data_IF_187135021453
#
_entry.id   IF_187135021453
#
_cell.length_a   1.000
_cell.length_b   1.000
_cell.length_c   1.000
_cell.angle_alpha   90.00
_cell.angle_beta   90.00
_cell.angle_gamma   90.00
#
_symmetry.space_group_name_H-M   'P 1'
#
loop_
_entity.id
_entity.type
_entity.pdbx_description
1 polymer ?
#
# COMPACT_ATOMS: atom_id res chain seq x y z
N UNK A 1 11.37 21.02 22.69
CA UNK A 1 11.29 19.93 21.93
C UNK A 1 12.04 20.01 20.82
N UNK A 2 12.43 19.21 20.23
CA UNK A 2 12.38 17.71 20.15
C UNK A 2 13.94 17.26 20.98
N UNK A 3 14.27 16.82 21.49
CA UNK A 3 15.79 16.11 21.63
C UNK A 3 16.90 15.55 20.53
N UNK A 4 16.87 16.01 19.54
CA UNK A 4 17.51 15.45 18.29
C UNK A 4 18.62 14.21 18.93
N UNK A 5 18.51 12.83 18.56
CA UNK A 5 19.69 12.54 18.52
C UNK A 5 20.95 12.71 18.22
N UNK A 6 22.08 12.85 18.94
CA UNK A 6 23.37 13.55 18.44
C UNK A 6 24.03 12.12 17.68
N UNK A 7 25.45 13.05 17.04
CA UNK A 7 25.97 12.32 15.71
C UNK A 7 27.58 11.75 16.01
N UNK A 8 27.93 12.13 17.05
CA UNK A 8 29.14 12.16 18.37
C UNK A 8 29.56 10.88 19.23
N UNK A 9 28.60 9.56 18.85
CA UNK A 9 28.44 8.34 19.52
C UNK A 9 28.78 7.12 18.41
N UNK A 10 29.13 6.46 18.80
CA UNK A 10 29.58 4.83 17.90
C UNK A 10 28.42 4.16 18.19
N UNK A 11 27.87 3.73 17.51
CA UNK A 11 26.29 2.41 17.22
C UNK A 11 26.71 1.28 17.58
N UNK A 12 27.56 0.94 17.43
CA UNK A 12 28.14 -0.58 17.64
C UNK A 12 27.87 -1.11 18.97
N UNK A 13 27.37 -2.29 18.97
CA UNK A 13 27.15 -2.90 20.01
C UNK A 13 28.31 -3.40 21.23
N UNK A 14 28.41 -2.50 22.45
CA UNK A 14 28.80 -1.92 23.35
C UNK A 14 28.67 -3.00 24.66
N UNK A 15 27.39 -3.29 24.99
CA UNK A 15 27.13 -3.67 26.30
C UNK A 15 26.20 -2.33 26.71
N UNK A 16 26.33 -1.37 26.68
CA UNK A 16 26.08 -0.11 27.43
C UNK A 16 25.24 0.76 25.85
N UNK A 17 24.65 1.35 26.42
CA UNK A 17 23.41 2.42 25.49
C UNK A 17 24.55 3.17 24.69
N UNK A 18 24.85 3.30 23.72
CA UNK A 18 25.40 4.62 22.87
C UNK A 18 25.47 5.86 23.23
N UNK A 19 24.34 6.37 22.98
CA UNK A 19 24.86 8.11 24.06
C UNK A 19 24.98 8.49 25.41
N UNK A 20 25.33 7.07 26.02
CA UNK A 20 25.92 7.71 27.31
C UNK A 20 27.41 7.79 27.59
N UNK A 21 27.83 7.62 25.96
CA UNK A 21 29.18 8.35 25.64
C UNK A 21 29.30 9.70 24.31
N UNK A 22 27.86 9.91 24.59
CA UNK A 22 27.57 11.80 24.24
C UNK A 22 27.84 13.12 25.36
N UNK A 23 29.04 13.26 24.82
CA UNK A 23 29.56 14.75 25.46
C UNK A 23 28.43 15.68 25.01
N UNK A 24 28.10 15.87 23.32
CA UNK A 24 26.91 16.73 23.43
C UNK A 24 25.59 16.68 23.94
N UNK A 25 24.87 16.04 24.13
CA UNK A 25 23.93 15.44 24.93
C UNK A 25 24.13 15.84 26.58
N UNK A 26 25.79 15.51 26.98
CA UNK A 26 25.88 15.73 28.48
C UNK A 26 26.13 17.29 28.70
N UNK A 27 26.47 17.69 28.12
CA UNK A 27 26.90 19.28 27.81
C UNK A 27 25.06 20.40 27.44
N UNK A 28 24.50 19.28 26.67
CA UNK A 28 23.19 19.82 26.80
C UNK A 28 22.37 19.89 28.02
N UNK A 29 22.22 18.83 28.39
CA UNK A 29 21.70 18.29 29.75
C UNK A 29 22.14 19.28 30.84
N UNK A 30 23.36 19.82 30.92
CA UNK A 30 24.41 20.38 32.26
C UNK A 30 23.37 21.91 31.71
N UNK A 31 23.61 22.49 30.18
CA UNK A 31 23.40 23.50 29.95
C UNK A 31 21.73 23.89 30.69
N UNK A 32 21.02 23.16 30.31
CA UNK A 32 19.37 22.98 30.86
C UNK A 32 19.13 23.13 32.45
N UNK A 33 19.88 22.28 32.82
CA UNK A 33 19.64 21.82 34.35
C UNK A 33 20.11 22.13 35.33
N UNK A 34 21.52 22.47 34.65
CA UNK A 34 22.64 22.61 35.59
C UNK A 34 23.62 21.26 35.59
N UNK A 35 24.87 21.46 36.58
CA UNK A 35 25.73 21.33 36.70
C UNK A 35 26.05 19.55 37.51
N UNK A 36 25.89 18.53 37.01
CA UNK A 36 25.55 17.08 37.71
C UNK A 36 24.85 16.45 37.39
N UNK A 37 23.69 17.05 36.54
CA UNK A 37 22.11 16.24 35.95
C UNK A 37 23.02 15.17 34.79
N UNK A 38 22.20 13.97 34.88
CA UNK A 38 22.27 12.77 33.72
C UNK A 38 21.22 12.74 33.19
N UNK A 39 21.58 12.66 31.83
CA UNK A 39 20.45 12.83 30.58
C UNK A 39 20.10 11.25 31.08
N UNK A 40 18.71 10.81 30.35
CA UNK A 40 18.45 9.78 29.85
C UNK A 40 19.14 9.75 28.14
N UNK A 41 19.57 7.99 27.97
CA UNK A 41 20.05 7.81 27.58
C UNK A 41 19.89 6.57 26.62
N UNK A 42 19.13 5.56 27.33
CA UNK A 42 17.72 4.94 26.83
C UNK A 42 17.03 6.05 25.70
N UNK A 43 16.53 4.87 24.82
CA UNK A 43 15.58 5.24 23.35
C UNK A 43 14.31 4.58 23.30
N UNK A 44 13.39 4.79 23.16
CA UNK A 44 12.38 4.54 22.95
C UNK A 44 12.00 3.39 21.92
N UNK A 45 11.59 1.86 22.31
CA UNK A 45 12.10 1.01 21.01
C UNK A 45 10.72 1.43 20.16
N UNK A 46 11.08 0.61 19.13
CA UNK A 46 10.17 0.87 17.29
C UNK A 46 8.74 0.52 17.68
N UNK A 47 8.02 0.18 18.80
CA UNK A 47 6.71 -0.16 18.86
C UNK A 47 5.92 0.78 19.85
N UNK A 48 6.89 2.31 20.41
CA UNK A 48 6.48 3.24 20.67
C UNK A 48 5.96 3.75 19.55
N UNK A 49 6.83 3.88 18.52
CA UNK A 49 6.31 4.91 17.10
C UNK A 49 5.74 4.17 16.83
N UNK A 50 5.54 2.92 16.43
CA UNK A 50 4.47 2.11 15.49
C UNK A 50 2.96 1.73 16.28
N UNK A 51 2.83 2.03 17.31
CA UNK A 51 1.67 2.13 18.00
C UNK A 51 0.75 3.29 17.77
N UNK A 52 0.79 4.87 17.52
CA UNK A 52 0.49 5.47 17.25
C UNK A 52 0.42 6.03 15.73
N UNK A 53 1.31 5.97 14.80
CA UNK A 53 1.74 6.69 13.55
C UNK A 53 0.18 6.54 12.58
N UNK A 54 -0.83 5.47 12.80
CA UNK A 54 -1.76 5.81 11.87
C UNK A 54 -2.77 7.00 12.34
N UNK A 55 -2.19 7.47 13.41
CA UNK A 55 -3.00 8.83 13.91
C UNK A 55 -1.94 10.01 13.46
N UNK A 56 -1.04 9.96 12.46
CA UNK A 56 -0.36 11.02 12.21
C UNK A 56 -0.22 11.28 11.01
N UNK A 57 -0.37 9.97 9.92
CA UNK A 57 -0.72 9.84 8.73
C UNK A 57 -1.57 10.85 8.55
N UNK A 58 -3.12 11.37 9.07
CA UNK A 58 -3.54 13.00 8.55
C UNK A 58 -2.90 13.69 8.12
N UNK A 59 -2.18 13.96 9.22
CA UNK A 59 -1.55 15.84 9.70
C UNK A 59 -0.22 15.28 9.98
N UNK A 60 0.76 15.08 8.90
CA UNK A 60 2.21 14.47 9.58
C UNK A 60 3.12 15.77 9.45
N UNK A 61 2.64 16.79 9.07
CA UNK A 61 3.58 17.92 8.93
C UNK A 61 3.10 18.96 10.27
N UNK A 62 2.26 18.70 11.01
CA UNK A 62 1.87 19.52 11.99
C UNK A 62 3.17 19.55 13.22
N UNK A 63 3.59 20.86 13.26
CA UNK A 63 4.33 21.41 14.55
C UNK A 63 3.75 21.31 15.65
N UNK A 64 2.13 21.54 15.60
CA UNK A 64 1.94 22.28 17.22
C UNK A 64 1.58 21.26 18.10
N UNK A 65 0.96 19.92 17.67
CA UNK A 65 0.32 18.96 17.80
C UNK A 65 0.22 17.54 17.24
N UNK A 66 0.19 16.23 17.40
CA UNK A 66 0.47 15.22 17.02
C UNK A 66 -0.66 14.69 15.66
N UNK A 67 -2.12 15.00 16.05
CA UNK A 67 -2.83 15.65 14.51
C UNK A 67 -4.03 16.73 14.94
N UNK A 68 -4.70 17.16 14.39
CA UNK A 68 -5.73 18.10 14.34
C UNK A 68 -6.82 17.95 14.24
N UNK A 69 -7.79 17.55 15.36
CA UNK A 69 -9.21 17.66 16.00
C UNK A 69 -10.14 17.15 15.10
N UNK A 70 -9.91 17.88 13.99
CA UNK A 70 -11.06 18.14 12.67
C UNK A 70 -10.49 17.03 11.88
N UNK A 71 -9.21 16.77 11.62
CA UNK A 71 -8.54 15.43 10.98
C UNK A 71 -9.01 14.29 11.49
N UNK A 72 -8.69 14.11 12.83
CA UNK A 72 -8.98 12.57 13.61
C UNK A 72 -10.39 12.52 13.13
N UNK A 73 -10.89 13.16 13.36
CA UNK A 73 -12.81 12.97 13.73
C UNK A 73 -13.36 12.13 11.85
N UNK A 74 -12.56 13.38 10.79
CA UNK A 74 -12.80 13.03 9.64
C UNK A 74 -11.96 11.55 8.91
N UNK A 75 -11.06 11.26 9.34
CA UNK A 75 -9.93 10.04 8.93
C UNK A 75 -10.23 8.62 10.49
N UNK A 76 -10.42 9.14 11.18
CA UNK A 76 -10.15 7.84 12.75
C UNK A 76 -11.57 7.42 12.84
N UNK A 77 -11.82 6.31 13.91
CA UNK A 77 -10.85 5.07 13.79
C UNK A 77 -10.31 4.53 12.32
N UNK A 78 -9.31 3.84 12.18
CA UNK A 78 -9.45 2.95 10.55
C UNK A 78 -10.22 2.06 10.33
N UNK A 79 -10.87 2.29 9.48
CA UNK A 79 -12.30 1.23 8.79
C UNK A 79 -11.66 -0.06 8.75
N UNK A 80 -10.81 -0.29 7.83
CA UNK A 80 -9.86 -1.55 7.58
C UNK A 80 -8.32 -1.54 7.66
N UNK A 81 -7.80 -2.05 8.80
CA UNK A 81 -5.93 -2.59 8.69
C UNK A 81 -6.05 -4.02 8.25
N UNK A 82 -5.00 -3.80 7.34
CA UNK A 82 -4.49 -5.26 6.60
C UNK A 82 -3.12 -5.53 7.00
N UNK A 83 -2.78 -6.50 8.01
CA UNK A 83 -1.61 -6.76 8.72
C UNK A 83 -1.33 -8.19 8.34
N UNK A 84 0.25 -8.67 9.02
CA UNK A 84 1.04 -9.80 9.01
C UNK A 84 0.01 -10.33 10.67
N UNK A 85 -0.49 -11.97 10.70
CA UNK A 85 -0.84 -12.42 11.79
C UNK A 85 0.45 -12.15 12.86
N UNK A 86 1.72 -12.02 12.55
CA UNK A 86 2.92 -11.88 13.39
C UNK A 86 2.51 -10.81 14.29
N UNK A 87 2.10 -9.75 14.11
CA UNK A 87 2.15 -9.11 15.06
C UNK A 87 0.64 -8.64 15.76
N UNK A 88 -0.03 -10.13 15.89
CA UNK A 88 -0.96 -9.94 17.10
C UNK A 88 -0.75 -9.77 18.52
N UNK A 89 0.51 -10.29 18.80
CA UNK A 89 0.80 -10.03 20.27
C UNK A 89 2.01 -8.84 20.67
N UNK A 90 2.47 -8.27 19.55
CA UNK A 90 3.09 -6.54 19.50
C UNK A 90 2.60 -5.29 19.28
N UNK A 91 2.71 -4.79 17.97
CA UNK A 91 2.18 -3.84 17.33
C UNK A 91 0.67 -3.84 17.59
N UNK A 92 -0.20 -4.43 17.49
CA UNK A 92 -2.09 -4.72 17.08
C UNK A 92 -2.02 -4.43 18.91
N UNK A 93 -1.20 -4.98 20.06
CA UNK A 93 -1.73 -5.16 21.16
C UNK A 93 -1.19 -3.47 21.66
N UNK A 94 -0.06 -3.29 21.23
CA UNK A 94 0.57 -1.74 21.98
C UNK A 94 -0.18 -0.81 21.53
N UNK A 95 -0.50 -0.50 20.23
CA UNK A 95 -2.38 0.28 19.29
C UNK A 95 -2.92 0.25 20.04
N UNK A 96 -3.76 -0.82 20.49
CA UNK A 96 -4.83 -0.53 21.25
C UNK A 96 -4.78 -0.65 22.44
N UNK A 97 -2.95 -0.08 23.51
CA UNK A 97 -3.16 0.35 24.69
C UNK A 97 -2.97 2.13 24.61
N UNK A 98 -2.06 2.20 23.95
CA UNK A 98 -1.67 3.44 22.94
C UNK A 98 -3.31 4.70 23.08
N UNK A 99 -3.95 3.72 22.30
CA UNK A 99 -5.15 4.06 22.07
C UNK A 99 -6.45 4.45 23.32
N UNK A 100 -6.10 3.39 24.06
CA UNK A 100 -7.33 3.74 25.10
C UNK A 100 -6.67 4.57 26.15
N UNK A 101 -5.10 4.20 26.29
CA UNK A 101 -4.93 5.36 27.17
C UNK A 101 -4.98 6.96 26.59
N UNK A 102 -4.75 7.07 25.24
CA UNK A 102 -4.98 8.31 24.88
C UNK A 102 -6.64 9.04 24.92
N UNK A 103 -7.46 8.16 25.02
CA UNK A 103 -8.93 8.34 24.94
C UNK A 103 -9.39 8.14 26.31
N UNK A 104 -8.74 7.65 27.29
CA UNK A 104 -8.87 8.27 28.76
C UNK A 104 -8.06 9.43 29.21
N UNK A 105 -7.03 9.59 28.42
CA UNK A 105 -6.72 11.26 28.55
C UNK A 105 -7.05 12.42 27.94
N UNK A 106 -8.40 11.89 27.50
CA UNK A 106 -9.35 12.64 26.66
C UNK A 106 -9.14 13.47 25.37
N UNK A 107 -8.10 12.72 24.32
CA UNK A 107 -7.36 13.20 23.37
C UNK A 107 -8.25 12.73 21.85
N UNK A 108 -8.22 11.53 22.22
CA UNK A 108 -9.34 10.63 21.21
C UNK A 108 -10.76 10.63 21.77
N UNK A 109 -11.78 10.23 20.75
CA UNK A 109 -13.25 10.33 20.75
C UNK A 109 -13.56 8.96 20.73
N UNK A 110 -12.85 7.86 20.40
CA UNK A 110 -12.45 6.36 20.26
C UNK A 110 -11.48 5.86 21.08
N UNK A 111 -12.07 4.25 21.36
CA UNK A 111 -10.93 3.48 22.15
C UNK A 111 -10.72 2.23 21.55
N UNK A 112 -10.32 2.27 19.98
CA UNK A 112 -10.09 1.13 18.96
C UNK A 112 -9.72 1.73 18.27
N UNK A 113 -8.38 1.13 17.76
CA UNK A 113 -7.55 1.73 16.25
C UNK A 113 -8.14 0.82 14.62
N UNK A 114 -8.52 0.60 15.09
CA UNK A 114 -8.99 -0.89 14.34
C UNK A 114 -10.69 -1.22 14.65
N UNK A 115 -11.41 -0.67 13.06
CA UNK A 115 -12.33 -1.47 13.41
C UNK A 115 -12.66 -2.96 12.53
N UNK A 116 -11.72 -3.28 11.85
CA UNK A 116 -11.77 -4.65 11.12
C UNK A 116 -10.51 -4.41 10.90
N UNK A 117 -10.08 -5.70 11.51
CA UNK A 117 -8.48 -6.31 11.10
C UNK A 117 -8.67 -7.56 9.99
N UNK A 118 -8.01 -7.74 9.40
CA UNK A 118 -7.48 -8.70 8.77
C UNK A 118 -6.04 -9.14 7.91
N UNK A 119 -5.92 -10.40 8.43
CA UNK A 119 -4.96 -10.98 8.35
C UNK A 119 -4.20 -11.19 6.84
N UNK A 120 -3.35 -10.93 6.04
CA UNK A 120 -2.94 -11.17 4.78
C UNK A 120 -2.05 -12.83 4.68
N UNK A 121 -2.31 -13.95 3.80
CA UNK A 121 -1.59 -15.09 4.02
C UNK A 121 -0.24 -14.88 3.76
N UNK A 122 0.85 -15.60 3.76
CA UNK A 122 2.64 -15.64 3.30
C UNK A 122 2.50 -15.64 2.11
N UNK A 123 3.54 -14.55 1.15
CA UNK A 123 4.22 -14.94 -0.05
C UNK A 123 5.37 -16.19 0.49
N UNK A 124 5.45 -17.24 0.02
CA UNK A 124 5.93 -18.22 0.02
C UNK A 124 6.98 -18.27 -1.40
N UNK A 125 8.34 -18.93 -1.15
CA UNK A 125 9.09 -18.99 -2.57
C UNK A 125 8.42 -19.74 -3.22
N UNK A 126 8.76 -21.02 -4.13
CA UNK A 126 8.84 -21.94 -4.74
C UNK A 126 8.73 -23.15 -4.11
N UNK A 127 9.11 -23.48 -3.45
CA UNK A 127 9.55 -24.53 -2.05
C UNK A 127 8.45 -24.34 -0.84
N UNK A 128 7.88 -23.49 -1.22
CA UNK A 128 6.91 -23.59 0.07
C UNK A 128 7.88 -22.63 1.56
N UNK A 129 8.38 -21.84 0.93
CA UNK A 129 9.48 -21.23 2.70
C UNK A 129 9.38 -19.91 2.46
N UNK A 130 9.52 -19.55 3.71
CA UNK A 130 9.34 -17.90 4.36
C UNK A 130 10.49 -17.22 3.06
N UNK A 131 10.11 -16.08 2.28
CA UNK A 131 11.21 -15.72 1.51
C UNK A 131 11.81 -14.99 2.87
N UNK A 132 13.61 -15.13 2.59
CA UNK A 132 14.29 -13.85 3.31
C UNK A 132 15.72 -13.37 2.99
N UNK A 133 16.41 -12.59 2.99
CA UNK A 133 17.76 -12.32 2.09
C UNK A 133 18.48 -13.56 2.59
N UNK A 134 18.36 -14.03 3.86
CA UNK A 134 19.62 -14.71 4.05
C UNK A 134 19.42 -16.27 3.65
N UNK A 135 18.07 -16.38 3.19
CA UNK A 135 17.79 -17.77 2.16
C UNK A 135 18.55 -17.13 0.83
N UNK A 136 18.62 -16.16 0.66
CA UNK A 136 18.57 -16.35 -0.93
C UNK A 136 17.38 -16.31 -1.90
N UNK A 137 15.90 -16.70 -1.41
CA UNK A 137 14.93 -16.97 -2.26
C UNK A 137 14.08 -16.31 -2.42
N UNK A 138 14.48 -14.79 -2.54
CA UNK A 138 13.95 -13.69 -2.31
C UNK A 138 13.14 -13.24 -3.72
N UNK A 139 11.78 -13.15 -4.06
CA UNK A 139 11.58 -12.65 -5.77
C UNK A 139 11.60 -11.32 -5.36
N UNK A 140 12.26 -10.76 -5.95
CA UNK A 140 12.40 -8.78 -6.25
C UNK A 140 11.51 -8.44 -6.71
N UNK A 141 10.60 -7.46 -6.01
CA UNK A 141 8.95 -7.00 -6.99
C UNK A 141 9.66 -6.21 -8.44
N UNK A 142 10.59 -5.28 -7.99
CA UNK A 142 11.16 -4.38 -8.97
C UNK A 142 11.41 -5.36 -10.39
N UNK A 143 12.32 -6.22 -10.49
CA UNK A 143 12.32 -7.01 -11.58
C UNK A 143 11.14 -7.51 -11.90
N UNK A 144 10.01 -7.93 -11.18
CA UNK A 144 9.23 -8.37 -11.89
C UNK A 144 8.08 -7.16 -12.65
N UNK A 145 8.31 -6.00 -12.13
CA UNK A 145 7.75 -4.90 -12.49
C UNK A 145 8.49 -4.46 -13.90
N UNK A 146 9.96 -4.18 -13.46
CA UNK A 146 10.69 -3.87 -15.05
C UNK A 146 9.96 -4.74 -16.22
N UNK A 147 10.34 -6.40 -15.87
CA UNK A 147 10.10 -7.14 -16.92
C UNK A 147 8.55 -7.12 -17.69
N UNK A 148 8.05 -7.40 -16.80
CA UNK A 148 6.23 -8.06 -17.01
C UNK A 148 5.10 -6.76 -17.06
N UNK A 149 5.05 -5.33 -16.16
CA UNK A 149 4.41 -4.37 -16.19
C UNK A 149 4.40 -4.52 -14.51
N UNK A 150 3.40 -3.29 -13.92
CA UNK A 150 2.93 -3.46 -12.46
C UNK A 150 1.83 -4.09 -12.37
N UNK A 151 0.88 -3.96 -13.22
CA UNK A 151 -0.37 -4.16 -13.73
C UNK A 151 -0.23 -6.05 -13.51
N UNK A 152 0.31 -6.47 -14.59
CA UNK A 152 0.44 -7.93 -14.39
C UNK A 152 0.80 -8.71 -13.16
N UNK A 153 2.03 -7.95 -12.57
CA UNK A 153 2.49 -7.86 -11.20
C UNK A 153 1.58 -8.15 -9.77
N UNK A 154 0.40 -6.61 -9.93
CA UNK A 154 -0.69 -6.51 -9.31
C UNK A 154 -1.68 -7.27 -8.97
N UNK A 155 -1.96 -7.97 -10.27
CA UNK A 155 -2.98 -8.86 -10.70
C UNK A 155 -2.85 -10.10 -10.32
N UNK A 156 -1.62 -10.47 -10.90
CA UNK A 156 -1.04 -12.01 -10.18
C UNK A 156 -1.11 -12.26 -8.79
N UNK A 157 -0.45 -11.29 -7.77
CA UNK A 157 -0.93 -11.06 -6.59
C UNK A 157 -1.86 -11.24 -5.77
N UNK A 158 -3.25 -10.29 -6.73
CA UNK A 158 -4.56 -10.44 -6.31
C UNK A 158 -5.46 -11.92 -6.63
N UNK A 159 -5.24 -12.85 -7.51
CA UNK A 159 -5.64 -13.49 -8.29
C UNK A 159 -5.12 -15.32 -7.58
N UNK A 160 -3.38 -14.97 -6.49
CA UNK A 160 -3.17 -15.97 -7.15
C UNK A 160 -3.57 -16.89 -5.86
N UNK A 161 -3.97 -16.45 -4.43
CA UNK A 161 -5.18 -17.47 -3.43
C UNK A 161 -6.09 -15.92 -2.83
N UNK A 162 -6.98 -16.96 -2.33
CA UNK A 162 -7.45 -15.52 -1.31
C UNK A 162 -6.78 -15.02 -0.55
N UNK A 163 -7.11 -13.79 0.09
CA UNK A 163 -6.45 -12.69 0.55
C UNK A 163 -5.62 -13.40 2.01
N UNK A 164 -6.52 -14.40 2.62
CA UNK A 164 -6.05 -14.84 4.19
C UNK A 164 -5.15 -16.45 3.88
N UNK A 165 -5.40 -16.60 2.25
CA UNK A 165 -4.11 -18.24 2.41
C UNK A 165 -2.92 -17.68 1.88
N UNK A 166 -1.81 -18.58 2.11
CA UNK A 166 -0.68 -18.31 1.81
C UNK A 166 -0.65 -18.40 -0.15
N UNK A 167 0.72 -18.20 -0.46
CA UNK A 167 0.60 -18.15 -1.68
C UNK A 167 2.29 -18.81 -1.82
N UNK A 168 2.30 -19.65 -2.70
CA UNK A 168 3.58 -20.30 -3.22
C UNK A 168 4.22 -19.27 -4.44
N UNK A 169 4.95 -18.76 -4.28
CA UNK A 169 5.24 -18.07 -5.71
C UNK A 169 6.18 -18.56 -7.01
N UNK A 170 5.11 -19.24 -7.90
CA UNK A 170 6.20 -19.66 -9.09
C UNK A 170 5.75 -19.02 -10.22
N UNK A 171 7.24 -18.68 -10.63
CA UNK A 171 7.04 -17.82 -12.16
C UNK A 171 6.86 -18.53 -13.05
N UNK A 172 6.86 -19.78 -13.77
CA UNK A 172 6.08 -19.99 -14.59
C UNK A 172 4.67 -20.06 -14.66
N UNK A 173 3.63 -19.67 -13.74
CA UNK A 173 2.23 -19.70 -13.70
C UNK A 173 2.06 -18.12 -13.67
N UNK A 174 2.70 -17.43 -13.11
CA UNK A 174 3.10 -15.89 -13.25
C UNK A 174 3.22 -15.40 -14.56
N UNK A 175 4.14 -16.21 -15.69
CA UNK A 175 4.55 -16.09 -17.15
C UNK A 175 2.97 -16.82 -17.79
N UNK A 176 2.28 -17.45 -17.53
CA UNK A 176 1.14 -17.93 -17.94
C UNK A 176 0.42 -16.86 -17.93
N UNK A 177 -0.14 -16.15 -16.76
CA UNK A 177 -1.04 -15.32 -16.13
C UNK A 177 -0.90 -13.88 -16.96
N UNK A 178 0.38 -13.23 -17.25
CA UNK A 178 1.00 -12.67 -17.76
C UNK A 178 0.44 -12.51 -19.03
N UNK A 179 0.89 -13.80 -20.13
CA UNK A 179 0.81 -13.98 -21.39
C UNK A 179 -0.82 -13.91 -21.66
N UNK A 180 -1.50 -14.51 -20.82
CA UNK A 180 -3.45 -14.24 -21.25
C UNK A 180 -3.90 -12.82 -21.39
N UNK A 181 -2.98 -11.92 -20.15
CA UNK A 181 -3.79 -10.43 -19.87
C UNK A 181 -3.57 -9.68 -21.34
N UNK A 182 -2.85 -9.30 -22.38
CA UNK A 182 -3.13 -8.99 -23.47
C UNK A 182 -4.04 -9.19 -24.46
N UNK A 183 -4.25 -10.43 -24.04
CA UNK A 183 -5.58 -11.48 -24.90
C UNK A 183 -7.23 -10.98 -24.31
N UNK A 184 -7.19 -10.38 -22.85
CA UNK A 184 -8.35 -10.03 -22.47
C UNK A 184 -8.86 -8.52 -22.84
N UNK A 185 -8.04 -7.80 -22.89
CA UNK A 185 -8.15 -6.53 -23.26
C UNK A 185 -7.74 -6.42 -24.49
N UNK A 186 -7.39 -7.64 -25.60
CA UNK A 186 -7.99 -7.23 -26.88
C UNK A 186 -9.91 -7.56 -27.01
N UNK A 187 -9.86 -8.91 -26.57
CA UNK A 187 -11.63 -9.22 -26.59
C UNK A 187 -12.19 -8.52 -26.09
N UNK A 188 -11.82 -7.96 -24.70
CA UNK A 188 -12.57 -6.74 -24.42
C UNK A 188 -12.66 -4.87 -25.95
N UNK A 189 -11.64 -4.82 -26.33
CA UNK A 189 -11.79 -3.84 -27.37
C UNK A 189 -13.03 -4.31 -28.52
N UNK A 190 -12.45 -5.55 -28.25
CA UNK A 190 -13.40 -6.16 -29.96
C UNK A 190 -14.76 -5.72 -29.50
N UNK A 191 -15.06 -6.84 -28.35
CA UNK A 191 -16.64 -6.81 -27.75
C UNK A 191 -17.01 -4.98 -27.84
N UNK A 192 -16.19 -4.22 -27.56
CA UNK A 192 -16.26 -2.99 -27.31
C UNK A 192 -17.08 -2.23 -29.10
N UNK A 193 -15.69 -2.79 -29.98
CA UNK A 193 -15.95 -2.52 -31.35
C UNK A 193 -17.28 -3.03 -31.82
N UNK A 194 -17.56 -4.29 -31.46
CA UNK A 194 -18.47 -5.24 -31.96
C UNK A 194 -19.80 -4.45 -31.37
N UNK A 195 -20.15 -4.11 -29.85
CA UNK A 195 -21.37 -3.18 -29.51
C UNK A 195 -21.92 -1.74 -30.58
N UNK A 196 -20.42 -1.67 -30.53
CA UNK A 196 -20.70 0.22 -31.37
C UNK A 196 -20.77 -0.02 -33.00
N UNK A 197 -20.47 -1.15 -33.28
CA UNK A 197 -20.86 -1.11 -35.18
C UNK A 197 -22.51 -1.99 -34.61
N UNK A 198 -22.85 -2.38 -34.17
CA UNK A 198 -24.49 -2.73 -33.63
C UNK A 198 -25.24 -1.63 -33.13
N UNK A 199 -24.53 -0.28 -32.32
CA UNK A 199 -25.59 0.86 -32.29
C UNK A 199 -25.30 1.66 -33.46
N UNK A 200 -24.71 1.86 -34.39
CA UNK A 200 -24.72 2.27 -35.77
C UNK A 200 -25.86 1.75 -36.50
N UNK A 201 -25.54 0.15 -36.77
CA UNK A 201 -26.22 0.02 -37.56
C UNK A 201 -27.77 -0.30 -36.71
N UNK A 202 -27.91 -0.26 -35.68
CA UNK A 202 -29.57 -0.12 -35.31
C UNK A 202 -29.81 1.74 -35.76
N UNK A 203 -29.14 2.32 -34.96
CA UNK A 203 -28.92 3.37 -36.04
C UNK A 203 -29.57 3.96 -37.25
N UNK A 204 -29.04 3.51 -38.00
CA UNK A 204 -29.03 3.47 -39.82
C UNK A 204 -29.90 2.75 -39.78
N UNK A 205 -31.03 1.60 -39.22
CA UNK A 205 -32.09 1.18 -39.68
C UNK A 205 -33.56 1.82 -39.34
N UNK A 206 -33.05 3.37 -38.58
CA UNK A 206 -34.57 3.62 -37.75
C UNK A 206 -34.42 5.04 -38.54
N UNK A 207 -33.84 5.50 -39.78
CA UNK A 207 -33.58 6.39 -40.41
C UNK A 207 -34.62 6.00 -41.44
N UNK A 208 -35.83 6.52 -41.85
CA UNK A 208 -36.81 6.28 -43.05
C UNK A 208 -36.16 7.59 -44.01
N UNK A 209 -35.35 6.72 -45.29
CA UNK A 209 -35.29 6.87 -46.41
C UNK A 209 -36.10 7.36 -46.75
N UNK A 210 -36.84 7.94 -46.77
CA UNK A 210 -38.26 8.47 -47.93
C UNK A 210 -37.17 9.47 -49.03
N UNK A 211 -37.04 8.44 -49.83
CA UNK A 211 -37.05 9.06 -51.46
C UNK A 211 -36.92 7.57 -52.45
N UNK A 212 -37.67 7.48 -53.17
CA UNK A 212 -38.12 6.63 -54.09
C UNK A 212 -37.56 7.69 -55.35
N UNK A 213 -36.28 6.88 -55.89
CA UNK A 213 -36.27 7.56 -57.39
C UNK A 213 -35.61 6.52 -58.21
N UNK A 214 -36.36 6.26 -59.08
CA UNK A 214 -36.47 5.04 -59.93
C UNK A 214 -35.29 5.49 -60.89
N UNK A 215 -34.28 4.49 -60.83
CA UNK A 215 -33.00 4.59 -61.96
C UNK A 215 -33.23 4.05 -62.97
N UNK A 216 -33.73 4.59 -64.01
CA UNK A 216 -33.80 3.92 -65.22
C UNK A 216 -32.47 3.38 -65.60
N UNK A 217 -32.81 2.04 -66.08
CA UNK A 217 -31.41 1.51 -66.92
C UNK A 217 -31.60 1.78 -68.25
N UNK A 218 -30.19 2.37 -68.87
CA UNK A 218 -30.33 2.72 -70.32
C UNK A 218 -28.67 1.44 -70.50
N UNK A 219 -29.48 0.65 -71.68
CA UNK A 219 -28.60 -0.24 -72.22
C UNK A 219 -27.36 0.58 -72.73
N UNK A 220 -26.52 0.51 -73.37
CA UNK A 220 -24.96 0.73 -73.88
C UNK A 220 -25.31 0.23 -75.06
N UNK A 221 -25.35 1.37 -76.25
CA UNK A 221 -25.27 0.85 -77.72
C UNK A 221 -23.80 0.33 -78.23
N UNK A 222 -23.97 -0.73 -79.12
CA UNK A 222 -22.32 -1.29 -79.80
C UNK A 222 -22.26 -0.11 -80.94
N UNK A 223 -21.10 0.44 -81.09
CA UNK A 223 -20.93 0.85 -81.97
C UNK A 223 -19.39 -0.26 -82.45
N UNK A 224 -19.34 0.12 -84.39
CA UNK A 224 -18.66 -1.00 -84.60
C UNK A 224 -17.75 -1.05 -85.35
#
# INVERSE_FOLDING_TARGET
MPWLLPKDVDFRPTGTAPLAKSKKIKKRTEKIFGKGWTPEVDTMDTFVDSSWYFLRYPDPENEKEFCSQEKLKKWLPVDLYIGGAEHTYMHLLYARFFIKAMHQMGLLDFDEPFMKLRHQGMVLDKNGVKMSKSKGNVVNPDDMVKKFGADATRMYVMFAAPLDEDVIWKLREFIGFWKKLPLSLILLRSRRLTQNIRRTLQKRRITPNRRRTTLKWKRPEVIP
#
